data_IF_886273265897
#
_entry.id   IF_886273265897
#
_cell.length_a   1.000
_cell.length_b   1.000
_cell.length_c   1.000
_cell.angle_alpha   90.00
_cell.angle_beta   90.00
_cell.angle_gamma   90.00
#
_symmetry.space_group_name_H-M   'P 1'
#
loop_
_entity.id
_entity.type
_entity.pdbx_description
1 polymer ?
#
# COMPACT_ATOMS: atom_id res chain seq x y z
N UNK A 1 15.12 -15.08 -4.10
CA UNK A 1 13.95 -13.49 -3.88
C UNK A 1 13.98 -13.41 -2.16
N UNK A 2 13.79 -14.82 -1.43
CA UNK A 2 13.54 -15.08 -0.14
C UNK A 2 15.25 -14.07 0.93
N UNK A 3 16.44 -14.36 0.36
CA UNK A 3 17.71 -14.25 0.64
C UNK A 3 17.77 -12.51 0.81
N UNK A 4 17.72 -11.82 -1.02
CA UNK A 4 17.57 -10.66 -0.89
C UNK A 4 16.68 -9.63 -0.04
N UNK A 5 15.64 -10.18 -0.14
CA UNK A 5 14.60 -9.59 0.99
C UNK A 5 15.06 -9.26 2.41
N UNK A 6 15.33 -10.49 3.00
CA UNK A 6 16.17 -10.29 4.44
C UNK A 6 17.25 -9.11 4.30
N UNK A 7 18.27 -9.53 3.11
CA UNK A 7 19.38 -8.82 2.76
C UNK A 7 19.19 -7.13 3.05
N UNK A 8 17.82 -6.95 2.05
CA UNK A 8 17.37 -5.44 1.94
C UNK A 8 16.78 -5.07 3.61
N UNK A 9 15.76 -6.02 4.06
CA UNK A 9 15.44 -5.30 5.61
C UNK A 9 16.62 -5.71 6.15
N UNK A 10 17.45 -5.64 6.73
CA UNK A 10 18.75 -5.52 7.20
C UNK A 10 19.33 -4.37 7.29
N UNK A 11 19.66 -4.17 5.85
CA UNK A 11 20.49 -3.14 5.23
C UNK A 11 19.71 -1.66 5.60
N UNK A 12 18.58 -1.71 5.13
CA UNK A 12 17.29 -0.66 5.81
C UNK A 12 17.02 -0.56 7.18
N UNK A 13 17.40 -1.38 8.15
CA UNK A 13 17.07 -1.34 10.03
C UNK A 13 18.92 -1.04 9.92
N UNK A 14 19.59 -1.53 9.81
CA UNK A 14 21.06 -0.90 10.36
C UNK A 14 22.06 0.08 9.67
N UNK A 15 21.23 0.69 8.29
CA UNK A 15 21.94 1.84 7.98
C UNK A 15 21.70 3.30 8.83
N UNK A 16 21.20 3.41 9.79
CA UNK A 16 20.68 4.83 10.46
C UNK A 16 21.47 4.60 11.75
N UNK A 17 22.24 4.23 12.25
CA UNK A 17 22.58 4.42 13.45
C UNK A 17 23.78 5.52 13.39
N UNK A 18 24.16 6.50 11.99
CA UNK A 18 24.93 7.58 11.89
C UNK A 18 24.95 8.95 12.24
N UNK A 19 23.31 9.37 12.30
CA UNK A 19 22.50 10.34 11.58
C UNK A 19 22.18 11.04 13.09
N UNK A 20 22.73 12.07 13.63
CA UNK A 20 21.73 12.85 14.87
C UNK A 20 20.44 13.11 14.72
N UNK A 21 19.54 13.09 15.16
CA UNK A 21 18.71 13.21 14.57
C UNK A 21 18.03 14.73 15.16
N UNK A 22 17.49 15.64 14.22
CA UNK A 22 16.92 17.30 14.72
C UNK A 22 15.93 16.94 15.25
N UNK A 23 15.45 17.19 16.54
CA UNK A 23 14.21 17.34 17.82
C UNK A 23 13.28 17.42 17.47
N UNK A 24 12.95 18.28 16.27
CA UNK A 24 11.80 19.52 16.02
C UNK A 24 11.05 18.82 14.89
N UNK A 25 10.81 17.21 15.51
CA UNK A 25 9.64 16.47 14.32
C UNK A 25 8.54 16.64 14.97
N UNK A 26 7.84 17.69 14.25
CA UNK A 26 6.35 17.51 14.00
C UNK A 26 5.47 16.49 14.82
N UNK A 27 4.38 16.34 15.46
CA UNK A 27 3.78 15.14 15.97
C UNK A 27 3.20 14.48 15.45
N UNK A 28 2.11 15.26 14.20
CA UNK A 28 0.64 14.72 13.69
C UNK A 28 0.95 15.32 12.47
N UNK A 29 0.91 14.69 11.45
CA UNK A 29 0.73 14.80 9.69
C UNK A 29 -0.41 13.94 8.81
N UNK A 30 -1.48 15.05 8.71
CA UNK A 30 -2.27 14.40 7.44
C UNK A 30 -1.71 14.80 6.38
N UNK A 31 -1.89 13.48 5.80
CA UNK A 31 -1.72 13.63 3.77
C UNK A 31 -2.46 12.99 2.96
N UNK A 32 -2.60 12.82 1.38
CA UNK A 32 -2.90 12.51 0.55
C UNK A 32 -1.81 11.22 -0.02
N UNK A 33 -1.80 10.27 -0.63
CA UNK A 33 -1.13 9.53 -1.11
C UNK A 33 -1.78 8.85 -2.44
N UNK A 34 -1.24 9.13 -3.48
CA UNK A 34 -1.28 8.35 -4.58
C UNK A 34 -0.64 7.37 -4.91
N UNK A 35 -0.88 6.56 -5.94
CA UNK A 35 -0.13 5.40 -6.53
C UNK A 35 -0.34 5.26 -7.64
N UNK A 36 0.41 5.59 -8.89
CA UNK A 36 0.28 6.45 -10.20
C UNK A 36 0.13 4.78 -11.08
N UNK A 37 0.27 3.89 -10.30
CA UNK A 37 0.10 2.37 -10.93
C UNK A 37 0.93 1.38 -10.38
N UNK A 38 0.35 0.31 -9.44
CA UNK A 38 0.88 -0.71 -8.75
C UNK A 38 0.20 -2.12 -8.52
N UNK A 39 -0.39 -2.57 -9.75
CA UNK A 39 -1.28 -3.65 -9.64
C UNK A 39 -0.83 -4.66 -10.41
N UNK A 40 0.37 -5.60 -9.62
CA UNK A 40 0.44 -6.83 -10.59
C UNK A 40 -0.56 -7.76 -9.55
N UNK A 41 -1.65 -8.39 -10.11
CA UNK A 41 -2.26 -9.41 -9.30
C UNK A 41 -3.48 -9.05 -8.91
N UNK A 42 -4.32 -8.54 -8.82
CA UNK A 42 -6.11 -9.11 -8.43
C UNK A 42 -6.26 -9.68 -9.40
N UNK A 43 -6.37 -10.21 -10.88
CA UNK A 43 -6.17 -10.93 -12.06
C UNK A 43 -5.43 -10.86 -12.47
N UNK A 44 -5.36 -12.12 -13.69
CA UNK A 44 -4.47 -12.35 -14.79
C UNK A 44 -3.18 -11.24 -15.47
N UNK A 45 -4.11 -10.25 -15.56
CA UNK A 45 -3.55 -8.99 -16.41
C UNK A 45 -2.74 -8.04 -16.06
N UNK A 46 -2.09 -7.30 -16.75
CA UNK A 46 -0.90 -6.43 -16.67
C UNK A 46 -1.60 -4.73 -16.23
N UNK A 47 -2.82 -4.86 -15.55
CA UNK A 47 -3.18 -3.53 -15.68
C UNK A 47 -3.55 -2.80 -14.58
N UNK A 48 -2.91 -1.69 -14.48
CA UNK A 48 -2.49 -1.05 -13.07
C UNK A 48 -3.88 0.02 -12.16
N UNK A 49 -3.86 -0.56 -11.53
CA UNK A 49 -4.75 0.51 -10.63
C UNK A 49 -4.53 1.35 -10.39
N UNK A 50 -4.92 2.50 -10.04
CA UNK A 50 -4.52 3.87 -9.43
C UNK A 50 -5.59 3.60 -8.07
N UNK A 51 -4.66 4.40 -6.91
CA UNK A 51 -5.47 4.28 -5.68
C UNK A 51 -5.10 5.92 -5.25
N UNK A 52 -5.82 6.40 -4.53
CA UNK A 52 -5.83 7.24 -3.84
C UNK A 52 -6.54 7.24 -2.13
N UNK A 53 -4.99 7.34 -1.29
CA UNK A 53 -5.29 7.16 -0.21
C UNK A 53 -4.95 8.55 1.21
N UNK A 54 -5.72 8.46 1.75
CA UNK A 54 -5.60 9.45 3.21
C UNK A 54 -4.79 8.70 3.89
N UNK A 55 -3.97 9.28 4.69
CA UNK A 55 -2.36 9.25 5.05
C UNK A 55 -2.67 9.84 6.51
N UNK A 56 -2.12 9.43 7.61
CA UNK A 56 -1.97 9.98 9.18
C UNK A 56 -0.68 9.35 9.42
N UNK A 57 0.16 10.52 10.19
CA UNK A 57 1.42 9.97 10.08
C UNK A 57 1.57 10.92 11.37
N UNK A 58 2.19 9.68 12.57
CA UNK A 58 2.18 10.19 14.19
C UNK A 58 4.20 9.60 14.69
N UNK A 59 4.25 10.90 14.72
CA UNK A 59 5.73 10.84 15.23
C UNK A 59 6.16 10.70 16.49
N UNK A 60 5.96 9.58 17.24
CA UNK A 60 5.56 9.32 18.75
C UNK A 60 7.05 9.33 19.53
N UNK A 61 8.05 8.52 18.94
CA UNK A 61 9.64 9.19 19.65
C UNK A 61 10.34 9.78 19.01
N UNK A 62 11.81 9.98 19.22
CA UNK A 62 12.80 10.91 18.13
C UNK A 62 13.01 9.77 17.47
N UNK A 63 12.49 9.26 15.87
CA UNK A 63 12.60 8.76 15.13
C UNK A 63 12.13 7.46 14.25
N UNK A 64 10.68 7.70 15.50
CA UNK A 64 10.26 6.66 14.25
C UNK A 64 8.68 7.58 14.57
N UNK A 65 7.80 6.72 13.65
CA UNK A 65 6.78 7.28 12.99
C UNK A 65 5.83 5.90 12.72
N UNK A 66 4.84 6.34 13.19
CA UNK A 66 3.81 5.00 12.80
C UNK A 66 2.62 5.96 12.09
N UNK A 67 2.59 5.19 10.13
CA UNK A 67 1.62 5.90 9.37
C UNK A 67 0.51 5.20 9.24
N UNK A 68 -0.53 5.43 9.13
CA UNK A 68 -1.91 4.60 8.84
C UNK A 68 -2.31 5.03 7.37
N UNK A 69 -2.86 4.54 6.49
CA UNK A 69 -3.26 4.32 5.47
C UNK A 69 -4.93 4.20 5.22
N UNK A 70 -5.76 5.08 4.67
CA UNK A 70 -6.85 4.08 4.38
C UNK A 70 -7.44 4.67 3.30
N UNK A 71 -8.06 4.06 2.23
CA UNK A 71 -8.58 3.92 1.15
C UNK A 71 -9.50 3.76 0.33
N UNK A 72 -9.69 3.82 -0.87
CA UNK A 72 -10.81 3.53 -2.13
C UNK A 72 -10.09 3.13 -3.23
N UNK A 73 -10.34 2.01 -3.74
CA UNK A 73 -9.73 1.67 -5.04
C UNK A 73 -11.01 1.69 -6.11
N UNK A 74 -11.32 1.96 -7.12
CA UNK A 74 -12.00 1.46 -8.07
C UNK A 74 -11.80 0.95 -9.31
N UNK A 75 -11.74 0.31 -9.76
CA UNK A 75 -11.35 0.06 -11.17
C UNK A 75 -11.84 -0.80 -12.07
N UNK A 76 -12.05 -0.32 -13.52
CA UNK A 76 -12.97 -0.86 -14.62
C UNK A 76 -11.68 -1.55 -15.31
N UNK A 77 -11.91 -3.29 -15.52
CA UNK A 77 -11.12 -3.97 -16.50
C UNK A 77 -12.34 -3.77 -17.55
N UNK A 78 -11.48 -2.97 -18.82
CA UNK A 78 -12.64 -2.85 -19.97
C UNK A 78 -12.80 -4.09 -20.54
N UNK A 79 -11.71 -5.11 -20.57
CA UNK A 79 -11.52 -6.27 -21.55
C UNK A 79 -12.53 -7.22 -21.21
N UNK A 80 -12.69 -7.40 -19.52
CA UNK A 80 -13.62 -8.30 -19.01
C UNK A 80 -14.64 -7.84 -18.71
N UNK A 81 -15.34 -6.50 -18.72
CA UNK A 81 -16.49 -5.71 -17.84
C UNK A 81 -15.74 -5.63 -16.10
N UNK A 82 -15.64 -6.01 -15.82
CA UNK A 82 -14.87 -6.31 -14.25
C UNK A 82 -14.71 -5.04 -13.42
N UNK A 83 -15.81 -4.78 -12.52
CA UNK A 83 -15.71 -3.64 -11.77
C UNK A 83 -15.48 -3.99 -10.44
N UNK A 84 -14.07 -3.71 -10.06
CA UNK A 84 -13.38 -3.75 -9.00
C UNK A 84 -13.67 -2.34 -7.82
N UNK A 85 -14.45 -2.60 -6.76
CA UNK A 85 -14.28 -1.80 -5.78
C UNK A 85 -14.04 -2.30 -4.45
N UNK A 86 -12.86 -1.84 -4.34
CA UNK A 86 -12.39 -2.54 -2.71
C UNK A 86 -11.30 -1.09 -1.43
N UNK A 87 -11.40 -1.54 -0.39
CA UNK A 87 -11.39 -0.53 0.11
C UNK A 87 -9.56 -1.20 1.42
N UNK A 88 -8.74 -0.18 1.45
CA UNK A 88 -7.54 -1.08 2.49
C UNK A 88 -7.84 0.23 3.62
N UNK A 89 -7.18 -0.95 4.47
CA UNK A 89 -6.47 -0.12 5.81
C UNK A 89 -5.16 -0.23 5.86
N UNK A 90 -3.92 0.56 5.81
CA UNK A 90 -3.00 0.24 5.73
C UNK A 90 -2.10 0.62 7.36
N UNK A 91 -0.82 0.18 7.82
CA UNK A 91 -0.35 0.77 9.10
C UNK A 91 1.26 0.26 8.85
N UNK A 92 2.12 1.15 9.13
CA UNK A 92 3.31 1.30 8.67
C UNK A 92 4.17 1.39 9.96
N UNK A 93 5.73 1.25 10.64
CA UNK A 93 6.30 1.24 11.20
C UNK A 93 7.35 1.89 10.65
N UNK A 94 7.93 2.88 10.86
CA UNK A 94 8.63 4.17 10.07
C UNK A 94 9.99 4.44 10.80
N UNK A 95 11.14 4.33 10.51
CA UNK A 95 12.11 5.31 11.00
C UNK A 95 12.52 6.51 10.10
N UNK A 96 12.01 7.42 10.53
CA UNK A 96 11.95 8.95 10.50
C UNK A 96 13.72 9.69 10.58
N UNK A 97 14.56 9.59 9.40
CA UNK A 97 15.78 10.58 9.43
C UNK A 97 15.93 11.63 8.90
N UNK A 98 16.05 12.70 9.72
CA UNK A 98 16.10 13.94 9.39
C UNK A 98 17.40 14.45 8.84
N UNK A 99 17.34 15.20 7.88
CA UNK A 99 18.61 15.92 7.71
C UNK A 99 18.19 17.46 6.32
N UNK A 100 18.25 18.34 7.54
CA UNK A 100 17.50 19.51 6.65
C UNK A 100 16.09 19.65 6.31
N UNK A 101 15.53 19.58 5.16
CA UNK A 101 14.28 19.74 4.60
C UNK A 101 14.02 18.27 3.91
N UNK A 102 14.68 17.46 4.61
CA UNK A 102 15.07 15.94 3.80
C UNK A 102 14.82 15.02 4.99
N UNK A 103 13.67 14.00 4.66
CA UNK A 103 13.20 12.93 5.45
C UNK A 103 13.56 12.10 4.77
N UNK A 104 13.88 10.80 5.20
CA UNK A 104 14.39 9.58 4.50
C UNK A 104 13.19 8.56 5.56
N UNK A 105 12.35 8.11 4.79
CA UNK A 105 11.41 6.89 5.64
C UNK A 105 11.68 5.42 5.59
N UNK A 106 12.80 5.39 5.54
CA UNK A 106 13.14 3.28 6.15
C UNK A 106 12.19 2.79 6.56
N UNK A 107 11.08 1.92 6.62
CA UNK A 107 10.26 0.98 7.87
C UNK A 107 9.61 -0.14 7.15
N UNK A 108 8.63 -0.56 7.55
CA UNK A 108 7.76 -1.55 7.12
C UNK A 108 6.52 -1.29 7.40
N UNK A 109 5.87 -1.93 6.53
CA UNK A 109 3.81 -1.70 6.24
C UNK A 109 3.80 -3.04 5.87
N UNK A 110 2.34 -2.75 6.71
CA UNK A 110 0.84 -4.21 6.40
C UNK A 110 -0.02 -3.30 6.09
N UNK A 111 -1.00 -3.92 4.86
CA UNK A 111 -2.18 -3.48 4.17
C UNK A 111 -2.76 -4.74 4.63
N UNK A 112 -3.89 -4.15 4.61
CA UNK A 112 -5.62 -5.00 4.22
C UNK A 112 -6.40 -4.54 3.58
N UNK A 113 -6.77 -4.96 2.41
CA UNK A 113 -7.57 -4.44 1.56
C UNK A 113 -8.85 -5.52 1.31
N UNK A 114 -10.43 -5.22 1.40
CA UNK A 114 -11.39 -5.64 0.93
C UNK A 114 -12.08 -5.08 0.01
N UNK A 115 -13.17 -5.69 -0.37
CA UNK A 115 -14.06 -5.60 -1.54
C UNK A 115 -14.95 -6.89 -2.01
N UNK A 116 -15.24 -6.08 -2.97
CA UNK A 116 -16.50 -6.81 -4.20
C UNK A 116 -16.22 -6.65 -5.57
N UNK A 117 -16.14 -7.34 -6.25
CA UNK A 117 -15.94 -7.61 -7.51
C UNK A 117 -17.03 -8.23 -8.07
N UNK A 118 -17.57 -7.36 -9.48
CA UNK A 118 -18.56 -7.88 -10.60
C UNK A 118 -18.05 -8.67 -11.47
N UNK A 119 -18.20 -10.04 -11.77
CA UNK A 119 -17.68 -10.74 -12.79
C UNK A 119 -19.03 -11.05 -13.29
N UNK A 120 -19.10 -10.62 -15.11
CA UNK A 120 -19.76 -10.93 -15.84
C UNK A 120 -19.18 -12.61 -16.40
N UNK A 121 -20.34 -13.76 -16.00
CA UNK A 121 -19.98 -15.21 -15.97
C UNK A 121 -20.78 -15.22 -17.47
N UNK A 122 -19.96 -15.36 -18.97
CA UNK A 122 -20.27 -16.02 -20.07
C UNK A 122 -21.78 -16.94 -19.64
N UNK A 123 -22.91 -16.84 -20.25
CA UNK A 123 -24.22 -17.30 -20.33
C UNK A 123 -24.65 -17.51 -19.12
N UNK A 124 -24.39 -17.25 -17.81
CA UNK A 124 -25.09 -17.20 -16.86
C UNK A 124 -25.14 -15.71 -15.79
N UNK A 125 -24.56 -14.66 -16.36
CA UNK A 125 -24.86 -13.58 -15.98
C UNK A 125 -23.90 -12.89 -14.84
N UNK A 126 -24.47 -11.76 -14.16
CA UNK A 126 -23.51 -11.01 -12.87
C UNK A 126 -23.26 -11.82 -12.13
N UNK A 127 -22.27 -11.93 -11.27
CA UNK A 127 -22.58 -12.67 -10.01
C UNK A 127 -21.07 -11.65 -9.22
N UNK A 128 -20.97 -12.08 -8.18
CA UNK A 128 -20.23 -11.38 -6.85
C UNK A 128 -19.39 -12.19 -6.21
N UNK A 129 -18.23 -11.50 -6.51
CA UNK A 129 -16.80 -12.31 -5.41
C UNK A 129 -16.26 -11.31 -4.74
N UNK A 130 -16.23 -11.62 -3.52
CA UNK A 130 -15.42 -10.66 -2.34
C UNK A 130 -14.21 -11.25 -2.64
N UNK A 131 -13.63 -10.09 -2.28
CA UNK A 131 -12.06 -10.38 -2.14
C UNK A 131 -11.90 -9.53 -1.17
N UNK A 132 -10.47 -10.30 -0.71
CA UNK A 132 -9.49 -10.08 0.51
C UNK A 132 -8.29 -10.29 -0.11
N UNK A 133 -7.06 -8.95 0.63
CA UNK A 133 -5.57 -9.49 0.50
C UNK A 133 -5.13 -8.47 1.66
N UNK A 134 -4.30 -9.11 2.28
CA UNK A 134 -3.27 -8.92 3.06
C UNK A 134 -1.75 -8.90 2.38
N UNK A 135 -1.09 -7.79 2.72
CA UNK A 135 -0.12 -7.54 2.67
C UNK A 135 0.98 -6.89 3.53
N UNK A 136 2.54 -7.36 3.08
CA UNK A 136 3.39 -6.84 4.22
C UNK A 136 4.69 -7.02 3.39
N UNK A 137 5.43 -5.86 4.07
CA UNK A 137 6.98 -5.64 3.28
C UNK A 137 7.88 -4.55 3.65
N UNK A 138 8.65 -4.39 3.88
CA UNK A 138 9.56 -3.28 3.34
C UNK A 138 9.14 -2.03 2.45
N UNK A 139 9.00 -0.92 2.87
CA UNK A 139 9.47 0.24 2.18
C UNK A 139 10.49 1.16 2.39
N UNK A 140 10.52 1.95 1.19
CA UNK A 140 11.66 3.18 1.46
C UNK A 140 10.83 4.26 1.00
N UNK A 141 10.27 5.06 1.94
CA UNK A 141 10.26 6.48 1.12
C UNK A 141 11.40 7.80 1.42
N UNK A 142 10.66 8.70 1.00
CA UNK A 142 11.28 10.41 1.06
C UNK A 142 10.54 11.27 0.75
N UNK A 143 10.86 12.18 1.72
CA UNK A 143 10.05 13.36 2.21
C UNK A 143 10.63 14.61 2.13
N UNK A 144 10.69 15.82 1.58
CA UNK A 144 10.77 17.33 0.83
C UNK A 144 9.95 18.10 1.67
N UNK A 145 10.61 18.72 3.09
CA UNK A 145 9.49 19.31 3.69
C UNK A 145 9.60 21.04 3.05
N UNK A 146 8.74 21.24 2.23
CA UNK A 146 9.05 22.83 1.56
C UNK A 146 8.95 23.91 2.86
N UNK A 147 7.84 23.49 3.67
CA UNK A 147 8.54 24.06 5.08
C UNK A 147 8.13 23.36 6.65
N UNK A 148 8.47 23.84 7.53
CA UNK A 148 8.05 23.50 8.55
C UNK A 148 6.68 22.79 9.09
N UNK A 149 6.03 22.74 8.04
CA UNK A 149 4.09 22.35 7.75
C UNK A 149 3.80 21.73 6.61
N UNK A 150 4.53 21.33 5.17
CA UNK A 150 4.47 21.11 4.11
C UNK A 150 5.19 19.99 4.00
N UNK A 151 4.65 18.89 3.57
CA UNK A 151 6.04 18.06 3.17
C UNK A 151 5.71 17.11 1.74
N UNK A 152 6.02 17.03 0.69
CA UNK A 152 5.93 16.43 -0.52
C UNK A 152 7.17 14.97 -0.69
N UNK A 153 6.60 13.86 -1.42
CA UNK A 153 7.26 12.76 -1.07
C UNK A 153 6.97 11.52 -2.06
N UNK A 154 7.94 10.51 -1.74
CA UNK A 154 7.36 9.61 -2.72
C UNK A 154 8.18 8.32 -1.85
N UNK A 155 7.33 7.00 -2.44
CA UNK A 155 8.04 5.96 -1.43
C UNK A 155 7.92 4.38 -2.60
N UNK A 156 8.87 3.54 -2.32
CA UNK A 156 8.87 2.27 -3.35
C UNK A 156 8.88 1.23 -1.79
N UNK A 157 8.09 0.42 -2.05
CA UNK A 157 7.69 -1.00 -1.23
C UNK A 157 8.07 -2.36 -1.93
N UNK A 158 8.69 -3.38 -1.20
CA UNK A 158 9.22 -4.49 -2.08
C UNK A 158 7.38 -5.79 -0.83
N UNK A 159 6.34 -6.13 -1.54
CA UNK A 159 5.36 -7.01 -0.72
C UNK A 159 5.35 -8.14 -0.63
N UNK A 160 5.39 -8.91 0.41
CA UNK A 160 4.26 -10.13 0.11
C UNK A 160 3.07 -9.98 -0.08
N UNK A 161 2.20 -10.63 -0.81
CA UNK A 161 0.72 -10.72 -0.68
C UNK A 161 0.17 -11.87 -0.67
N UNK A 162 -0.81 -12.29 0.15
CA UNK A 162 -1.59 -13.27 0.48
C UNK A 162 -3.00 -12.41 -0.26
N UNK A 163 -3.42 -13.16 -1.53
CA UNK A 163 -4.59 -12.55 -2.11
C UNK A 163 -5.65 -14.02 -1.55
N UNK A 164 -7.18 -13.60 -1.81
CA UNK A 164 -7.92 -14.50 -1.75
C UNK A 164 -9.54 -14.08 -2.18
N UNK A 165 -9.82 -15.13 -2.80
CA UNK A 165 -11.37 -14.97 -3.53
C UNK A 165 -12.51 -15.89 -3.25
N UNK A 166 -13.76 -15.32 -3.14
CA UNK A 166 -15.08 -16.24 -2.92
C UNK A 166 -16.22 -15.59 -3.45
N UNK A 167 -16.56 -16.56 -4.02
CA UNK A 167 -17.85 -16.15 -4.80
C UNK A 167 -18.83 -16.27 -3.81
N UNK A 168 -20.12 -15.02 -3.62
CA UNK A 168 -20.97 -15.11 -3.11
C UNK A 168 -22.18 -15.21 -3.33
N UNK A 169 -22.19 -14.65 -4.58
CA UNK A 169 -23.63 -14.74 -5.09
C UNK A 169 -23.18 -15.25 -6.80
N UNK A 170 -23.76 -16.69 -7.05
CA UNK A 170 -23.50 -17.53 -8.03
C UNK A 170 -24.81 -17.76 -8.28
N UNK A 171 -24.96 -18.44 -9.60
CA UNK A 171 -25.76 -19.55 -9.96
C UNK A 171 -26.05 -20.54 -9.73
N UNK A 172 -26.85 -21.52 -9.38
CA UNK A 172 -26.73 -23.05 -8.25
C UNK A 172 -25.21 -24.11 -8.78
N UNK A 173 -25.61 -23.36 -10.43
CA UNK A 173 -25.09 -23.92 -11.99
C UNK A 173 -23.27 -24.51 -11.67
N UNK A 174 -22.99 -23.75 -11.03
CA UNK A 174 -21.57 -23.28 -11.49
C UNK A 174 -20.26 -23.79 -10.46
N UNK A 175 -19.73 -24.83 -10.67
CA UNK A 175 -18.72 -25.24 -9.66
C UNK A 175 -17.63 -23.88 -10.21
N UNK A 176 -17.67 -23.21 -8.57
CA UNK A 176 -16.71 -22.19 -8.82
C UNK A 176 -15.84 -22.82 -7.70
N UNK A 177 -14.32 -22.47 -8.10
CA UNK A 177 -13.21 -22.85 -7.29
C UNK A 177 -12.25 -21.49 -7.37
N UNK A 178 -12.10 -21.14 -5.56
CA UNK A 178 -11.56 -19.77 -4.70
C UNK A 178 -10.02 -19.71 -5.45
N UNK A 179 -10.01 -18.29 -5.71
CA UNK A 179 -8.54 -18.63 -6.24
C UNK A 179 -7.98 -17.77 -5.00
N UNK A 180 -6.84 -18.71 -4.31
CA UNK A 180 -5.87 -18.33 -3.51
C UNK A 180 -4.19 -18.13 -4.33
N UNK A 181 -4.28 -16.71 -3.92
CA UNK A 181 -2.53 -16.56 -5.00
C UNK A 181 -1.61 -15.71 -3.55
N UNK A 182 -0.67 -16.63 -4.08
CA UNK A 182 0.44 -15.53 -2.99
C UNK A 182 1.34 -15.16 -3.84
N UNK A 183 2.45 -13.62 -3.63
CA UNK A 183 3.03 -12.82 -4.17
C UNK A 183 3.85 -12.29 -3.91
N UNK A 184 4.86 -11.67 -4.53
CA UNK A 184 5.42 -10.63 -4.27
C UNK A 184 5.32 -9.22 -5.29
N UNK A 185 4.58 -8.05 -4.74
CA UNK A 185 4.87 -7.10 -5.82
C UNK A 185 5.38 -6.09 -5.04
N UNK A 186 5.95 -4.92 -6.12
CA UNK A 186 6.53 -3.75 -6.04
C UNK A 186 5.13 -2.40 -5.92
N UNK A 187 5.19 -1.95 -4.83
CA UNK A 187 4.30 -0.58 -4.78
C UNK A 187 5.36 0.66 -5.00
N UNK A 188 4.59 1.75 -5.57
CA UNK A 188 5.25 2.84 -5.44
C UNK A 188 4.20 4.07 -5.51
N UNK A 189 4.36 4.69 -4.58
CA UNK A 189 3.67 6.13 -4.39
C UNK A 189 4.30 7.76 -4.31
N UNK A 190 3.57 8.56 -4.72
CA UNK A 190 3.76 9.98 -4.46
C UNK A 190 2.55 10.55 -3.22
N UNK A 191 3.45 11.46 -2.15
CA UNK A 191 2.41 11.79 -1.21
C UNK A 191 2.52 13.48 -1.00
N UNK A 192 1.73 13.82 -1.04
CA UNK A 192 1.61 15.63 -0.02
C UNK A 192 1.09 14.99 1.54
N UNK A 193 1.38 16.08 2.41
CA UNK A 193 1.16 16.23 3.70
C UNK A 193 1.45 17.65 4.43
N UNK A 194 0.60 17.96 5.29
CA UNK A 194 0.28 18.98 6.08
C UNK A 194 0.45 18.77 7.57
N UNK A 195 1.53 19.47 8.40
CA UNK A 195 1.85 19.12 9.39
C UNK A 195 1.45 19.86 11.13
N UNK A 196 1.29 19.38 12.01
CA UNK A 196 0.47 20.30 13.04
C UNK A 196 1.65 20.34 14.27
#
# INVERSE_FOLDING_TARGET
MKKAFYSLLFAILFSTTAFAQQKDFKTIGLGVRYYPGSFNKYIQENEGVTATLVTAAWNFTPGFRLETDFGFYSHHIKSEKVKINSKTIGVGIIKAVRQGNHVFLPGLKIDYTWGNTKIDIQNYGEAEEKIERIAIGPFLGYEYLISNTIGIGADIGLKYSHFESKLTDAPLTISYIPVETKSYFTDSSVFLRVYF
#
